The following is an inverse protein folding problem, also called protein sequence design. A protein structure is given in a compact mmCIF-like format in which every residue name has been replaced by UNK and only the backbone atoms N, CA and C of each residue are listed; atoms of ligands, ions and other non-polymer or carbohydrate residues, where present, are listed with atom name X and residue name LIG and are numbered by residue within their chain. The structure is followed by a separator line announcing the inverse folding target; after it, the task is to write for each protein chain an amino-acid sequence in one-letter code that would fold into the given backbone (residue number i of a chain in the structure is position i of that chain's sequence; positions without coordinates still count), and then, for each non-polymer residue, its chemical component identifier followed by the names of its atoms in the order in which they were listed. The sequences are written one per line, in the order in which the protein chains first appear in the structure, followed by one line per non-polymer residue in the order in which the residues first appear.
data_IF_720526850462
#
_entry.id   IF_720526850462
#
_cell.length_a   1.000
_cell.length_b   1.000
_cell.length_c   1.000
_cell.angle_alpha   90.00
_cell.angle_beta   90.00
_cell.angle_gamma   90.00
#
_symmetry.space_group_name_H-M   'P 1'
#
loop_
_entity.id
_entity.type
_entity.pdbx_description
1 polymer ?
#
# COMPACT_ATOMS: atom_id res chain seq x y z
N UNK A 1 8.12 46.06 -4.24
CA UNK A 1 7.00 45.10 -3.64
C UNK A 1 7.12 43.89 -3.46
N UNK A 2 7.12 43.22 -2.76
CA UNK A 2 7.24 41.52 -2.46
C UNK A 2 5.72 41.22 -2.17
N UNK A 3 5.48 40.48 -3.70
CA UNK A 3 4.44 39.38 -3.40
C UNK A 3 4.71 38.48 -2.86
N UNK A 4 4.19 38.59 -1.57
CA UNK A 4 3.63 36.68 -1.00
C UNK A 4 2.77 36.42 -1.73
N UNK A 5 2.71 35.32 -2.64
CA UNK A 5 1.74 34.44 -2.78
C UNK A 5 1.58 32.96 -1.94
N UNK A 6 -0.08 33.45 -1.09
CA UNK A 6 -0.21 32.73 -0.39
C UNK A 6 -1.10 31.97 -1.11
N UNK A 7 -0.35 30.84 -1.64
CA UNK A 7 -0.90 29.32 -2.33
C UNK A 7 -1.62 28.30 -0.96
N UNK A 8 -3.15 28.36 -1.29
CA UNK A 8 -3.74 27.15 -0.40
C UNK A 8 -3.49 26.21 -0.38
N UNK A 9 -2.98 25.66 0.83
CA UNK A 9 -3.07 24.14 1.07
C UNK A 9 -4.37 23.42 0.83
N UNK A 10 -4.45 22.59 0.10
CA UNK A 10 -5.84 22.15 -0.33
C UNK A 10 -5.70 20.75 -0.93
N UNK A 11 -4.36 20.02 -0.74
CA UNK A 11 -3.86 18.90 -1.36
C UNK A 11 -4.04 17.42 -1.01
N UNK A 12 -4.95 17.43 0.33
CA UNK A 12 -4.44 15.89 0.83
C UNK A 12 -5.84 15.61 1.56
N UNK A 13 -6.77 15.73 0.46
CA UNK A 13 -7.84 15.04 1.10
C UNK A 13 -8.92 14.03 0.12
N UNK A 14 -8.20 12.76 -0.05
CA UNK A 14 -8.95 11.16 0.08
C UNK A 14 -8.34 10.47 -0.24
N UNK A 15 -7.95 9.35 1.23
CA UNK A 15 -8.21 8.10 1.08
C UNK A 15 -8.78 7.65 2.09
N UNK A 16 -10.37 8.09 2.05
CA UNK A 16 -11.68 7.12 2.79
C UNK A 16 -11.29 6.06 2.09
N UNK A 17 -10.44 4.59 2.13
CA UNK A 17 -11.10 3.31 2.32
C UNK A 17 -12.59 3.26 2.93
N UNK A 18 -13.80 3.20 1.63
CA UNK A 18 -14.90 2.83 2.43
C UNK A 18 -14.85 1.63 2.49
N UNK A 19 -14.28 0.69 3.76
CA UNK A 19 -14.73 -0.23 4.42
C UNK A 19 -15.88 -0.70 3.60
N UNK A 20 -15.71 -2.06 2.94
CA UNK A 20 -16.75 -3.10 2.21
C UNK A 20 -17.26 -3.40 3.86
N UNK A 21 -17.89 -2.50 4.73
CA UNK A 21 -19.10 -2.87 5.58
C UNK A 21 -20.32 -4.14 4.44
N UNK A 22 -19.51 -5.76 4.73
CA UNK A 22 -20.58 -6.29 4.50
C UNK A 22 -21.96 -5.74 5.62
N UNK A 23 -23.15 -5.58 4.77
CA UNK A 23 -24.52 -5.13 5.20
C UNK A 23 -24.74 -6.56 4.44
N UNK A 24 -24.78 -7.61 4.71
CA UNK A 24 -25.29 -8.70 5.48
C UNK A 24 -27.05 -8.45 5.40
N UNK A 25 -27.82 -8.28 4.70
CA UNK A 25 -29.19 -8.08 4.93
C UNK A 25 -29.88 -9.24 4.49
N UNK A 26 -29.67 -9.68 6.09
CA UNK A 26 -30.82 -11.16 5.24
C UNK A 26 -31.59 -11.08 6.72
N UNK A 27 -32.55 -10.46 6.57
CA UNK A 27 -33.53 -10.49 7.56
C UNK A 27 -34.62 -11.47 7.22
N UNK A 28 -35.18 -12.81 8.09
CA UNK A 28 -36.27 -13.08 8.18
C UNK A 28 -36.34 -13.56 9.35
N UNK A 29 -37.41 -12.92 9.84
CA UNK A 29 -37.84 -13.35 11.19
C UNK A 29 -38.05 -14.98 11.72
N UNK A 30 -38.48 -14.51 13.03
CA UNK A 30 -39.37 -15.79 13.84
C UNK A 30 -39.51 -17.21 13.83
N UNK A 31 -38.80 -17.55 14.83
CA UNK A 31 -39.91 -17.94 15.91
C UNK A 31 -38.49 -18.90 17.28
N UNK A 32 -39.57 -18.00 18.44
CA UNK A 32 -39.10 -19.26 19.38
C UNK A 32 -38.33 -19.27 20.54
N UNK A 33 -38.33 -18.83 21.79
CA UNK A 33 -37.98 -19.79 23.11
C UNK A 33 -37.62 -21.27 23.04
N UNK A 34 -36.62 -21.14 23.93
CA UNK A 34 -36.08 -22.23 24.98
C UNK A 34 -35.03 -21.97 25.88
N UNK A 35 -35.08 -21.71 27.02
CA UNK A 35 -33.97 -21.92 28.05
C UNK A 35 -33.95 -23.59 28.53
N UNK A 36 -32.67 -24.00 28.33
CA UNK A 36 -32.30 -24.88 29.40
C UNK A 36 -30.62 -25.32 29.24
N UNK A 37 -29.95 -25.32 30.56
CA UNK A 37 -29.05 -26.23 30.73
C UNK A 37 -28.62 -27.74 30.34
N UNK A 38 -27.62 -27.83 29.91
CA UNK A 38 -26.96 -29.29 30.25
C UNK A 38 -25.07 -29.04 30.30
N UNK A 39 -24.71 -29.19 31.75
CA UNK A 39 -23.25 -29.82 31.99
C UNK A 39 -22.98 -31.52 31.15
N UNK A 40 -21.84 -31.93 30.78
CA UNK A 40 -21.43 -32.86 30.51
C UNK A 40 -19.85 -32.89 30.16
N UNK A 41 -19.11 -32.98 31.17
CA UNK A 41 -17.91 -33.73 30.57
C UNK A 41 -17.95 -34.78 30.33
N UNK A 42 -16.60 -34.56 29.19
CA UNK A 42 -15.79 -35.70 28.77
C UNK A 42 -14.35 -35.57 28.86
N UNK A 43 -13.68 -36.23 29.24
CA UNK A 43 -11.78 -36.54 29.43
C UNK A 43 -11.98 -37.26 28.30
N UNK A 44 -11.14 -37.36 27.39
CA UNK A 44 -10.67 -38.28 26.47
C UNK A 44 -8.89 -38.24 26.45
N UNK A 45 -8.57 -39.05 26.48
CA UNK A 45 -6.81 -39.21 27.21
C UNK A 45 -6.05 -38.76 25.68
N UNK A 46 -4.82 -38.49 25.78
CA UNK A 46 -3.71 -38.18 25.38
C UNK A 46 -3.28 -39.37 24.35
N UNK A 47 -2.83 -39.00 23.71
CA UNK A 47 -1.90 -39.72 22.61
C UNK A 47 -1.05 -38.31 21.83
N UNK A 48 0.24 -37.96 22.35
CA UNK A 48 1.37 -37.46 21.89
C UNK A 48 1.88 -37.88 20.46
N UNK A 49 1.59 -37.61 19.45
CA UNK A 49 2.54 -38.28 18.47
C UNK A 49 2.68 -36.28 17.65
N UNK A 50 3.99 -35.99 17.98
CA UNK A 50 4.30 -34.52 18.15
C UNK A 50 5.83 -34.89 16.66
N UNK A 51 4.80 -35.40 15.37
CA UNK A 51 5.60 -35.20 14.41
C UNK A 51 6.09 -34.07 14.32
N UNK A 52 7.26 -34.05 14.46
CA UNK A 52 7.91 -33.01 13.82
C UNK A 52 8.16 -32.58 12.45
N UNK A 53 6.74 -31.79 12.14
CA UNK A 53 6.72 -31.10 10.98
C UNK A 53 8.04 -30.20 10.51
N UNK A 54 9.32 -30.35 10.47
CA UNK A 54 10.12 -29.64 9.53
C UNK A 54 9.40 -29.48 8.28
N UNK A 55 8.56 -28.10 8.48
CA UNK A 55 8.42 -26.94 7.89
C UNK A 55 9.54 -26.47 7.45
N UNK A 56 10.03 -26.97 6.50
CA UNK A 56 11.23 -26.16 5.72
C UNK A 56 10.49 -25.19 4.60
N UNK A 57 10.87 -23.98 5.68
CA UNK A 57 10.53 -22.52 4.97
C UNK A 57 11.21 -22.38 4.11
N UNK A 58 10.29 -22.93 2.88
CA UNK A 58 10.77 -22.13 1.51
C UNK A 58 10.80 -20.67 1.58
N UNK A 59 11.93 -19.96 2.34
CA UNK A 59 11.85 -18.69 2.29
C UNK A 59 12.26 -18.30 0.91
N UNK A 60 10.91 -17.78 0.40
CA UNK A 60 10.22 -16.72 -0.75
C UNK A 60 11.51 -15.69 0.01
N UNK A 61 12.04 -15.04 -0.15
CA UNK A 61 13.22 -14.62 0.37
C UNK A 61 12.06 -12.99 -0.36
N UNK A 62 11.50 -12.34 0.68
CA UNK A 62 11.20 -11.09 0.42
C UNK A 62 12.12 -9.95 -0.24
N UNK A 63 12.15 -9.92 -1.54
CA UNK A 63 13.29 -8.58 -2.02
C UNK A 63 13.42 -7.66 -0.87
N UNK A 64 14.59 -7.10 -0.98
CA UNK A 64 14.63 -5.60 -0.06
C UNK A 64 14.16 -4.64 -0.93
N UNK A 65 12.77 -4.17 -0.59
CA UNK A 65 11.95 -2.73 -0.78
C UNK A 65 12.41 -1.75 -0.57
N UNK A 66 13.31 -0.93 -1.83
CA UNK A 66 13.61 0.44 -1.88
C UNK A 66 12.61 1.14 -2.79
N UNK A 67 12.27 1.76 -2.65
CA UNK A 67 10.82 3.11 -2.74
C UNK A 67 11.79 4.09 -3.49
N UNK A 68 12.25 4.78 -2.48
CA UNK A 68 13.35 6.01 -2.17
C UNK A 68 14.31 6.08 -1.25
N UNK A 69 15.19 6.44 -0.95
CA UNK A 69 16.31 6.55 0.29
C UNK A 69 16.22 7.75 0.76
N UNK A 70 16.12 8.01 2.10
CA UNK A 70 16.03 9.13 2.64
C UNK A 70 16.59 10.41 2.64
N UNK A 71 18.63 9.82 2.13
CA UNK A 71 19.24 10.65 1.55
C UNK A 71 19.16 11.47 0.02
N UNK A 72 17.98 10.70 -0.75
CA UNK A 72 17.27 11.11 -2.00
C UNK A 72 16.20 12.55 -1.54
N UNK A 73 15.55 11.87 -0.59
CA UNK A 73 14.68 13.00 -0.35
C UNK A 73 15.22 14.39 0.13
N UNK A 74 16.24 13.87 1.72
CA UNK A 74 16.25 15.37 2.13
C UNK A 74 17.22 15.92 1.70
N UNK A 75 18.19 15.24 0.19
CA UNK A 75 18.93 16.61 -0.65
C UNK A 75 17.32 17.04 -1.51
N UNK A 76 16.77 17.13 -1.69
CA UNK A 76 15.56 18.00 -2.42
C UNK A 76 15.90 19.06 -3.03
N UNK A 77 15.75 19.90 -3.14
CA UNK A 77 15.81 21.38 -2.91
C UNK A 77 14.09 22.39 -4.12
N UNK A 78 15.00 21.86 -5.46
CA UNK A 78 14.22 22.26 -6.35
C UNK A 78 12.73 21.89 -6.45
N UNK A 79 11.81 22.40 -7.17
CA UNK A 79 10.62 21.86 -8.18
C UNK A 79 10.41 20.68 -8.97
N UNK A 80 12.14 20.50 -9.58
CA UNK A 80 12.57 19.59 -10.82
C UNK A 80 12.82 18.26 -9.42
N UNK A 81 13.31 18.37 -8.77
CA UNK A 81 14.31 17.59 -7.74
C UNK A 81 12.34 16.93 -6.81
N UNK A 82 11.26 17.77 -6.55
CA UNK A 82 10.38 17.41 -5.98
C UNK A 82 9.17 16.12 -6.86
N UNK A 83 9.52 16.79 -8.60
CA UNK A 83 8.83 15.75 -9.51
C UNK A 83 9.67 14.77 -9.91
N UNK A 84 10.80 14.71 -9.60
CA UNK A 84 12.07 13.24 -10.02
C UNK A 84 11.53 12.79 -8.71
N UNK A 85 11.47 12.80 -7.64
CA UNK A 85 11.26 12.06 -6.30
C UNK A 85 9.77 11.02 -6.94
N UNK A 86 8.77 12.46 -7.06
CA UNK A 86 7.75 11.87 -7.18
C UNK A 86 7.15 11.05 -8.34
N UNK A 87 7.88 11.18 -9.39
CA UNK A 87 7.85 10.25 -10.42
C UNK A 87 8.85 8.61 -10.16
N UNK A 88 9.77 8.65 -9.42
CA UNK A 88 10.79 7.65 -9.64
C UNK A 88 10.24 6.62 -8.53
N UNK A 89 9.56 7.59 -7.06
CA UNK A 89 8.12 6.56 -6.01
C UNK A 89 7.49 5.60 -7.24
N UNK A 90 7.14 6.52 -8.04
CA UNK A 90 5.78 5.60 -8.77
C UNK A 90 6.19 4.28 -9.54
N UNK A 91 7.40 5.17 -10.08
CA UNK A 91 7.78 3.93 -11.10
C UNK A 91 8.48 3.11 -10.11
N UNK A 92 9.42 3.14 -9.43
CA UNK A 92 10.06 1.73 -8.23
C UNK A 92 8.70 1.06 -8.08
N UNK A 93 7.59 1.96 -7.59
CA UNK A 93 6.18 0.86 -7.21
C UNK A 93 5.60 0.16 -8.23
N UNK A 94 5.28 0.84 -8.89
CA UNK A 94 5.12 -0.09 -10.38
C UNK A 94 6.12 -1.22 -10.83
N UNK A 95 7.55 -0.96 -10.63
CA UNK A 95 8.22 -2.37 -10.99
C UNK A 95 8.08 -2.99 -10.31
N UNK A 96 7.76 -3.19 -8.70
CA UNK A 96 7.19 -4.03 -7.97
C UNK A 96 6.03 -4.72 -7.82
N UNK A 97 4.87 -4.19 -7.79
CA UNK A 97 3.57 -4.70 -8.15
C UNK A 97 3.79 -5.25 -9.74
N UNK A 98 4.15 -4.67 -10.78
CA UNK A 98 4.83 -5.86 -11.87
C UNK A 98 5.28 -7.13 -11.84
N UNK A 99 6.50 -7.10 -11.02
CA UNK A 99 7.17 -8.32 -10.05
C UNK A 99 6.10 -9.12 -9.56
N UNK A 100 5.14 -8.95 -8.78
CA UNK A 100 4.22 -9.53 -7.59
C UNK A 100 3.50 -9.90 -8.52
N UNK A 101 2.96 -9.26 -9.53
CA UNK A 101 2.13 -9.51 -10.80
C UNK A 101 2.33 -10.88 -11.59
N UNK A 102 3.71 -11.11 -11.71
CA UNK A 102 4.50 -12.12 -12.60
C UNK A 102 4.28 -13.48 -11.79
N UNK A 103 4.08 -13.44 -10.21
CA UNK A 103 4.10 -14.39 -9.10
C UNK A 103 3.27 -14.77 -8.79
N UNK A 104 1.65 -14.12 -9.16
CA UNK A 104 0.36 -14.77 -9.34
C UNK A 104 0.05 -15.45 -9.85
N UNK A 105 -0.46 -16.89 -9.49
CA UNK A 105 -1.03 -18.01 -10.28
C UNK A 105 -2.27 -17.34 -11.33
N UNK A 106 -2.37 -18.37 -12.36
CA UNK A 106 -3.29 -18.17 -13.42
C UNK A 106 -4.29 -17.38 -12.89
N UNK A 107 -5.11 -18.70 -11.71
CA UNK A 107 -6.30 -18.56 -10.87
C UNK A 107 -6.61 -17.25 -10.44
N UNK A 108 -5.33 -16.88 -9.98
CA UNK A 108 -5.97 -15.47 -9.21
C UNK A 108 -5.83 -14.00 -10.73
N UNK A 109 -4.94 -14.13 -11.69
CA UNK A 109 -3.85 -13.23 -12.26
C UNK A 109 -5.03 -11.91 -12.82
N UNK A 110 -6.50 -12.72 -12.95
CA UNK A 110 -7.55 -11.35 -13.46
C UNK A 110 -8.26 -10.59 -12.17
N UNK A 111 -8.26 -11.00 -10.98
CA UNK A 111 -8.60 -10.63 -9.82
C UNK A 111 -7.65 -9.60 -9.31
N UNK A 112 -6.10 -10.24 -9.95
CA UNK A 112 -5.23 -9.10 -8.81
C UNK A 112 -4.85 -8.22 -10.22
N UNK A 113 -4.91 -8.06 -11.68
CA UNK A 113 -4.86 -6.69 -12.61
C UNK A 113 -6.13 -5.93 -12.81
N UNK A 114 -7.78 -6.35 -11.95
CA UNK A 114 -8.62 -5.45 -11.87
C UNK A 114 -8.33 -4.79 -10.79
N UNK A 115 -7.39 -5.16 -9.80
CA UNK A 115 -6.88 -4.20 -8.46
C UNK A 115 -5.58 -3.07 -8.95
N UNK A 116 -4.78 -3.91 -9.44
CA UNK A 116 -3.59 -2.90 -9.81
C UNK A 116 -3.64 -2.29 -11.16
N UNK A 117 -4.48 -2.17 -11.94
CA UNK A 117 -4.31 -1.33 -12.74
C UNK A 117 -5.10 -0.28 -12.92
N UNK A 118 -6.36 0.02 -12.28
CA UNK A 118 -7.17 1.54 -11.97
C UNK A 118 -5.86 1.91 -10.90
N UNK A 119 -5.53 1.47 -9.86
CA UNK A 119 -4.28 1.83 -8.91
C UNK A 119 -3.48 2.22 -10.06
N UNK A 120 -2.41 2.13 -10.82
CA UNK A 120 -1.70 2.39 -11.40
C UNK A 120 -1.97 3.96 -12.15
N UNK A 121 -2.62 3.46 -13.25
CA UNK A 121 -3.75 4.79 -13.82
C UNK A 121 -3.65 6.25 -12.97
N UNK A 122 -4.41 6.04 -11.78
CA UNK A 122 -5.04 7.16 -10.60
C UNK A 122 -3.34 7.18 -10.35
N UNK A 123 -2.03 6.59 -10.44
CA UNK A 123 -0.59 7.52 -9.84
C UNK A 123 -0.24 8.38 -11.06
N UNK A 124 -0.14 7.31 -12.11
CA UNK A 124 0.25 7.99 -13.24
C UNK A 124 -0.35 9.60 -13.26
N UNK A 125 -2.35 9.72 -13.16
CA UNK A 125 -2.97 10.71 -13.47
C UNK A 125 -2.38 12.07 -12.08
N UNK A 126 -2.07 11.40 -10.80
CA UNK A 126 -1.52 12.00 -10.23
C UNK A 126 -0.22 12.53 -10.24
N UNK A 127 0.94 11.97 -10.45
CA UNK A 127 1.94 12.36 -11.06
C UNK A 127 2.06 13.70 -12.15
N UNK A 128 0.86 13.61 -13.25
CA UNK A 128 0.68 14.59 -14.74
C UNK A 128 0.34 15.84 -13.69
N UNK A 129 -0.23 15.70 -13.14
CA UNK A 129 -1.58 17.29 -11.80
C UNK A 129 -0.47 17.30 -11.01
N UNK A 130 0.80 16.61 -10.39
CA UNK A 130 1.80 17.09 -9.59
C UNK A 130 2.80 17.82 -10.19
N UNK A 131 2.72 17.54 -11.32
CA UNK A 131 4.12 17.73 -12.40
C UNK A 131 3.11 19.39 -12.75
N UNK A 132 2.08 19.28 -13.12
CA UNK A 132 1.60 20.37 -13.41
C UNK A 132 1.84 21.40 -12.94
N UNK A 133 1.30 21.29 -11.91
CA UNK A 133 0.87 22.21 -10.72
C UNK A 133 2.56 22.82 -10.10
N UNK A 134 2.94 22.11 -10.20
CA UNK A 134 4.83 22.82 -9.73
C UNK A 134 5.44 23.27 -11.33
N UNK A 135 5.19 22.97 -12.46
CA UNK A 135 5.40 23.87 -13.17
C UNK A 135 4.62 24.93 -13.43
N UNK A 136 3.32 25.28 -12.54
CA UNK A 136 2.50 26.53 -13.03
C UNK A 136 3.53 27.42 -11.68
N UNK A 137 4.20 27.04 -10.38
CA UNK A 137 4.68 27.75 -9.85
C UNK A 137 6.41 28.23 -10.44
N UNK A 138 7.06 27.62 -11.14
CA UNK A 138 8.19 27.97 -11.81
C UNK A 138 8.93 26.82 -12.32
N UNK A 139 9.65 27.08 -12.63
CA UNK A 139 10.52 26.80 -13.22
C UNK A 139 11.22 25.25 -12.77
N UNK A 140 11.95 24.24 -13.26
CA UNK A 140 12.63 23.24 -12.78
C UNK A 140 13.55 23.22 -11.22
N UNK A 141 14.62 24.58 -12.12
CA UNK A 141 15.65 25.03 -11.28
C UNK A 141 15.21 26.05 -10.02
N UNK A 142 13.88 26.16 -9.79
CA UNK A 142 12.99 27.20 -8.85
C UNK A 142 13.47 26.58 -7.42
N UNK A 143 14.50 27.13 -6.49
CA UNK A 143 14.16 26.41 -5.31
C UNK A 143 12.91 26.49 -3.83
N UNK A 144 12.26 25.66 -3.64
CA UNK A 144 11.08 25.62 -3.12
C UNK A 144 11.47 26.00 -1.29
N UNK A 145 10.29 27.16 -0.96
CA UNK A 145 10.49 27.57 0.48
C UNK A 145 10.58 26.21 1.38
N UNK A 146 11.79 26.63 2.33
CA UNK A 146 11.89 25.78 3.47
C UNK A 146 10.52 24.80 4.03
N UNK A 147 9.83 25.43 4.56
CA UNK A 147 8.33 25.04 4.98
C UNK A 147 7.35 24.41 4.39
N UNK A 148 7.69 24.47 2.68
CA UNK A 148 6.72 23.94 2.10
C UNK A 148 7.65 22.77 1.90
N UNK A 149 8.71 22.68 1.61
CA UNK A 149 9.45 22.00 1.72
C UNK A 149 9.51 20.82 2.19
N UNK A 150 9.99 21.17 3.73
CA UNK A 150 9.28 20.03 4.64
C UNK A 150 8.68 18.96 4.46
N UNK A 151 7.33 20.14 4.37
CA UNK A 151 6.09 19.48 4.76
C UNK A 151 6.13 18.60 3.39
N UNK A 152 6.19 18.48 2.27
CA UNK A 152 6.19 18.08 0.74
C UNK A 152 7.35 16.36 1.52
N UNK A 153 8.39 17.21 2.03
CA UNK A 153 9.40 16.02 2.21
C UNK A 153 8.75 14.95 3.07
N UNK A 154 8.21 15.19 3.76
CA UNK A 154 7.75 14.82 5.18
C UNK A 154 5.45 13.78 4.87
N UNK A 155 5.43 14.29 3.52
CA UNK A 155 4.12 13.43 3.39
C UNK A 155 4.82 12.02 2.63
N UNK A 156 5.95 12.76 1.47
CA UNK A 156 6.65 11.71 0.95
C UNK A 156 7.35 10.86 1.77
N UNK A 157 7.89 10.57 2.52
CA UNK A 157 8.28 9.58 3.59
C UNK A 157 7.26 9.08 3.77
N UNK A 158 6.38 9.70 4.41
CA UNK A 158 5.15 8.74 4.74
C UNK A 158 4.28 7.58 3.95
N UNK A 159 4.24 8.76 2.83
CA UNK A 159 3.55 7.77 1.55
C UNK A 159 4.69 6.55 0.86
N UNK A 160 5.79 6.84 0.80
CA UNK A 160 6.76 5.88 0.73
C UNK A 160 6.89 4.90 1.47
N UNK A 161 6.47 4.97 2.65
CA UNK A 161 6.91 4.00 3.90
C UNK A 161 5.68 3.07 3.74
N UNK A 162 4.05 3.47 3.58
CA UNK A 162 2.92 2.97 3.68
C UNK A 162 3.18 2.30 2.07
N UNK A 163 3.54 2.62 0.92
CA UNK A 163 4.04 1.76 -0.22
C UNK A 163 4.76 0.45 0.28
N UNK A 164 6.13 0.75 0.54
CA UNK A 164 6.65 0.11 0.93
C UNK A 164 6.31 -1.11 1.72
N UNK A 165 5.10 -1.13 2.86
CA UNK A 165 4.72 -1.74 3.60
C UNK A 165 3.75 -2.38 3.48
N UNK A 166 3.06 -2.15 1.90
CA UNK A 166 2.29 -2.41 0.81
C UNK A 166 2.82 -3.65 0.38
N UNK A 167 3.75 -3.29 -0.61
CA UNK A 167 4.42 -4.49 -1.20
C UNK A 167 5.19 -5.66 -0.53
N UNK A 168 5.17 -5.01 0.69
CA UNK A 168 6.08 -6.11 1.59
C UNK A 168 4.64 -7.22 2.14
N UNK A 169 4.04 -6.50 2.20
CA UNK A 169 2.62 -7.37 2.79
C UNK A 169 1.96 -8.49 1.36
N UNK A 170 2.00 -7.60 0.40
CA UNK A 170 1.72 -8.35 -0.85
C UNK A 170 2.86 -9.81 -1.23
N UNK A 171 4.09 -9.66 -0.79
CA UNK A 171 4.63 -10.73 -1.41
C UNK A 171 5.03 -11.43 0.25
N UNK A 172 4.14 -10.92 1.17
CA UNK A 172 4.20 -12.70 2.21
C UNK A 172 2.88 -12.88 1.88
N UNK A 173 1.88 -12.19 1.04
CA UNK A 173 0.29 -13.23 0.74
C UNK A 173 0.97 -14.51 -0.16
N UNK A 174 1.79 -13.86 -0.94
CA UNK A 174 2.24 -14.82 -2.26
C UNK A 174 2.72 -15.94 -1.48
N UNK A 175 3.68 -16.00 -0.31
CA UNK A 175 4.51 -16.99 0.15
C UNK A 175 3.81 -18.17 0.39
N UNK A 176 2.70 -18.68 0.41
CA UNK A 176 1.66 -19.91 0.87
C UNK A 176 1.54 -20.38 -0.60
N UNK A 177 0.81 -19.16 -1.62
CA UNK A 177 0.45 -20.06 -2.41
C UNK A 177 1.32 -20.56 -3.77
N UNK A 178 2.68 -20.06 -3.67
CA UNK A 178 3.98 -20.63 -4.48
C UNK A 178 4.21 -21.96 -3.68
N UNK A 179 4.35 -22.01 -2.27
CA UNK A 179 5.23 -22.60 -1.65
C UNK A 179 3.96 -24.02 -1.68
N UNK A 180 3.00 -24.10 -1.92
CA UNK A 180 1.57 -25.16 -2.32
C UNK A 180 1.30 -25.81 -3.89
N UNK A 181 2.65 -25.22 -4.76
CA UNK A 181 2.74 -26.35 -6.14
C UNK A 181 3.58 -26.92 -6.02
#
# INVERSE_FOLDING_TARGET
MKKIVTASVALLSVITLAACSGKSASESSDKASSSVEKTSTSKSSSSSSETSSKTASSDLKTPEIVLLTDEEIDNAKTIGDMKALFGKLIDNYKKYITEIGNKVPEAGKEAYNQQVEPAIESMETSRETFNKTLSAAGPDDTVVPEQNRNLFLQQLKTGRDAMKQAIEGAYKSLAPLISGQ
#
